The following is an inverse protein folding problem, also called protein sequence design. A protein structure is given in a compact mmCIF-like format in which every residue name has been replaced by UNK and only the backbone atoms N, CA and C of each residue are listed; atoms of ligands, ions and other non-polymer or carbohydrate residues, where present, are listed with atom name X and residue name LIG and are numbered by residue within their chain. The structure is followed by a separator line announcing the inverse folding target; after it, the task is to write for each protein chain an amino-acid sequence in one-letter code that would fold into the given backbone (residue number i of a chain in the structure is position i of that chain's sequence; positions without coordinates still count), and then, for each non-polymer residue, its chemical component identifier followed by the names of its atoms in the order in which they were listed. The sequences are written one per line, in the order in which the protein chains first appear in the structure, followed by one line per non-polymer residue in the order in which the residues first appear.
data_IF_097844962772
#
_entry.id   IF_097844962772
#
_cell.length_a   1.000
_cell.length_b   1.000
_cell.length_c   1.000
_cell.angle_alpha   90.00
_cell.angle_beta   90.00
_cell.angle_gamma   90.00
#
_symmetry.space_group_name_H-M   'P 1'
#
loop_
_entity.id
_entity.type
_entity.pdbx_description
1 polymer ?
#
# COMPACT_ATOMS: atom_id res chain seq x y z
N UNK A 1 3.17 -13.62 33.80
CA UNK A 1 2.93 -13.42 32.41
C UNK A 1 3.95 -14.33 31.79
N UNK A 2 3.51 -14.84 31.05
CA UNK A 2 4.17 -16.00 30.11
C UNK A 2 4.75 -15.06 28.92
N UNK A 3 6.38 -15.33 28.61
CA UNK A 3 6.93 -14.51 27.60
C UNK A 3 6.57 -14.64 26.31
N UNK A 4 7.11 -13.70 25.37
CA UNK A 4 6.22 -13.73 24.13
C UNK A 4 7.39 -14.68 23.26
N UNK A 5 7.22 -15.33 22.45
CA UNK A 5 8.01 -16.03 21.46
C UNK A 5 8.89 -15.62 20.72
N UNK A 6 10.09 -16.53 20.89
CA UNK A 6 11.07 -15.58 19.97
C UNK A 6 11.52 -17.02 18.86
N UNK A 7 12.46 -16.49 17.75
CA UNK A 7 13.16 -18.06 17.12
C UNK A 7 12.34 -19.16 16.85
N UNK A 8 11.01 -18.16 16.57
CA UNK A 8 9.57 -19.25 16.31
C UNK A 8 9.22 -18.54 15.02
N UNK A 9 8.70 -20.01 14.14
CA UNK A 9 8.27 -20.09 12.66
C UNK A 9 6.67 -20.39 12.78
N UNK A 10 5.59 -18.85 11.99
CA UNK A 10 4.68 -19.66 11.64
C UNK A 10 4.80 -19.98 10.22
N UNK A 11 4.08 -21.47 10.16
CA UNK A 11 4.87 -21.06 7.80
C UNK A 11 3.44 -22.17 7.13
N UNK A 12 3.18 -22.15 6.49
CA UNK A 12 2.35 -23.21 5.68
C UNK A 12 0.79 -23.47 6.23
N UNK A 13 0.21 -22.05 6.34
CA UNK A 13 -1.04 -22.44 7.38
C UNK A 13 -1.89 -21.39 6.61
N UNK A 14 -3.15 -21.74 6.75
CA UNK A 14 -4.18 -21.31 5.99
C UNK A 14 -4.83 -20.44 6.76
N UNK A 15 -5.63 -19.10 7.10
CA UNK A 15 -6.37 -18.49 8.12
C UNK A 15 -7.42 -18.10 6.92
N UNK A 16 -8.58 -18.68 6.53
CA UNK A 16 -9.87 -18.25 5.85
C UNK A 16 -10.94 -17.92 6.59
N UNK A 17 -11.49 -16.78 6.22
CA UNK A 17 -12.95 -16.26 6.66
C UNK A 17 -13.12 -16.08 8.24
N UNK A 18 -11.93 -16.05 9.01
CA UNK A 18 -12.12 -16.35 10.02
C UNK A 18 -12.62 -15.16 10.92
N UNK A 19 -13.79 -15.02 11.07
CA UNK A 19 -14.35 -13.48 11.90
C UNK A 19 -15.67 -13.30 12.83
N UNK A 20 -14.90 -12.46 13.85
CA UNK A 20 -16.14 -12.24 14.62
C UNK A 20 -17.74 -11.77 14.28
N UNK A 21 -18.62 -12.36 15.25
CA UNK A 21 -20.20 -11.59 14.73
C UNK A 21 -20.44 -10.14 14.48
N UNK A 22 -19.02 -9.34 14.79
CA UNK A 22 -19.25 -8.23 14.62
C UNK A 22 -17.76 -6.95 13.83
N UNK A 23 -17.61 -6.44 13.18
CA UNK A 23 -17.03 -5.72 12.32
C UNK A 23 -16.69 -5.02 13.20
N UNK A 24 -16.84 -4.33 14.45
CA UNK A 24 -16.11 -3.06 15.27
C UNK A 24 -14.96 -4.02 16.51
N UNK A 25 -15.17 -5.37 16.42
CA UNK A 25 -14.92 -6.36 17.09
C UNK A 25 -13.48 -5.83 16.80
N UNK A 26 -12.15 -6.08 17.15
CA UNK A 26 -10.87 -5.53 16.93
C UNK A 26 -10.24 -6.97 17.08
N UNK A 27 -10.02 -7.51 16.40
CA UNK A 27 -9.04 -8.83 16.31
C UNK A 27 -7.91 -8.84 15.13
N UNK A 28 -6.99 -9.70 15.52
CA UNK A 28 -5.48 -9.64 14.41
C UNK A 28 -5.45 -11.21 14.29
N UNK A 29 -5.68 -11.87 13.07
CA UNK A 29 -5.27 -13.07 12.82
C UNK A 29 -3.97 -13.57 13.19
N UNK A 30 -2.87 -12.63 12.90
CA UNK A 30 -1.29 -12.68 13.74
C UNK A 30 -0.77 -11.46 14.62
N UNK A 31 -0.72 -12.18 15.67
CA UNK A 31 -0.05 -11.00 16.63
C UNK A 31 1.39 -10.86 16.92
N UNK A 32 2.70 -10.31 16.27
CA UNK A 32 3.79 -10.71 16.46
C UNK A 32 4.40 -9.99 17.58
N UNK A 33 4.90 -10.74 18.79
CA UNK A 33 5.87 -10.05 19.84
C UNK A 33 6.99 -10.94 20.01
N UNK A 34 8.18 -10.42 20.74
CA UNK A 34 9.44 -11.19 20.81
C UNK A 34 10.04 -10.97 19.53
N UNK A 35 11.27 -11.56 19.22
CA UNK A 35 11.84 -11.30 18.77
C UNK A 35 12.63 -12.34 17.57
N UNK A 36 13.18 -12.19 16.42
CA UNK A 36 12.93 -13.37 15.12
C UNK A 36 12.63 -14.02 14.70
N UNK A 37 11.43 -13.78 14.72
CA UNK A 37 9.85 -14.78 14.55
C UNK A 37 9.85 -14.68 12.92
N UNK A 38 9.54 -15.52 12.62
CA UNK A 38 8.68 -15.56 11.34
C UNK A 38 7.42 -16.08 10.39
N UNK A 39 7.15 -15.45 9.93
CA UNK A 39 5.48 -15.89 9.30
C UNK A 39 5.95 -16.14 7.61
N UNK A 40 5.94 -17.04 6.75
CA UNK A 40 6.21 -17.30 5.81
C UNK A 40 5.38 -18.67 5.13
N UNK A 41 4.97 -18.39 3.71
CA UNK A 41 4.34 -19.43 3.43
C UNK A 41 3.18 -19.85 3.80
N UNK A 42 2.14 -18.40 4.28
CA UNK A 42 1.05 -18.68 4.65
C UNK A 42 -0.03 -17.99 3.86
N UNK A 43 -1.26 -18.01 3.93
CA UNK A 43 -2.43 -17.75 2.95
C UNK A 43 -3.58 -17.16 4.12
N UNK A 44 -3.83 -15.61 4.15
CA UNK A 44 -4.62 -15.21 4.69
C UNK A 44 -5.57 -14.39 4.14
N UNK A 45 -7.06 -14.15 4.08
CA UNK A 45 -8.25 -13.86 3.16
C UNK A 45 -9.19 -14.02 4.11
N UNK A 46 -10.40 -12.86 3.56
CA UNK A 46 -11.63 -13.06 4.08
C UNK A 46 -12.29 -12.34 5.53
N UNK A 47 -10.98 -11.51 5.52
CA UNK A 47 -11.00 -10.88 7.17
C UNK A 47 -11.83 -9.38 6.65
N UNK A 48 -13.03 -9.45 7.57
CA UNK A 48 -14.16 -8.60 7.46
C UNK A 48 -14.24 -7.62 8.66
N UNK A 49 -13.09 -7.80 10.11
CA UNK A 49 -13.85 -7.29 10.85
C UNK A 49 -12.09 -6.18 10.83
N UNK A 50 -12.37 -5.32 12.25
CA UNK A 50 -11.52 -4.32 12.59
C UNK A 50 -10.01 -4.98 13.16
N UNK A 51 -9.07 -4.36 12.94
CA UNK A 51 -7.67 -4.89 13.15
C UNK A 51 -7.22 -5.52 12.00
N UNK A 52 -5.87 -5.56 12.01
CA UNK A 52 -4.79 -5.52 10.85
C UNK A 52 -5.17 -7.36 10.88
N UNK A 53 -4.49 -7.84 9.37
CA UNK A 53 -4.65 -9.53 9.71
C UNK A 53 -3.06 -9.35 10.60
N UNK A 54 -1.79 -8.77 9.95
CA UNK A 54 -0.91 -8.93 10.96
C UNK A 54 -0.79 -8.07 11.72
N UNK A 55 -0.49 -8.11 12.75
CA UNK A 55 0.25 -6.97 13.79
C UNK A 55 1.51 -7.16 14.61
N UNK A 56 2.48 -6.08 13.88
CA UNK A 56 3.64 -6.40 14.84
C UNK A 56 3.80 -5.54 16.10
N UNK A 57 3.77 -6.00 17.08
CA UNK A 57 3.58 -5.16 18.31
C UNK A 57 4.96 -4.86 19.12
N UNK A 58 5.38 -3.87 19.38
CA UNK A 58 6.70 -3.10 19.96
C UNK A 58 6.65 -3.03 21.17
N UNK A 59 5.62 -2.90 22.36
CA UNK A 59 6.05 -3.51 23.36
C UNK A 59 6.37 -4.26 23.95
N UNK A 60 8.02 -4.41 24.69
CA UNK A 60 9.08 -5.45 24.87
C UNK A 60 9.17 -6.10 23.91
N UNK A 61 9.26 -5.40 22.32
CA UNK A 61 9.45 -6.33 21.43
C UNK A 61 10.53 -5.31 20.37
N UNK A 62 10.91 -4.17 20.71
CA UNK A 62 12.14 -3.32 19.47
C UNK A 62 12.50 -4.07 19.12
N UNK A 63 13.59 -4.00 18.28
CA UNK A 63 14.71 -4.45 17.52
C UNK A 63 14.30 -5.58 17.08
N UNK A 64 12.85 -6.23 16.61
CA UNK A 64 12.79 -7.43 16.50
C UNK A 64 13.15 -8.51 15.43
N UNK A 65 13.86 -7.62 14.82
CA UNK A 65 14.16 -8.42 13.17
C UNK A 65 13.39 -9.48 12.73
N UNK A 66 11.82 -9.17 12.82
CA UNK A 66 10.80 -10.37 12.45
C UNK A 66 10.98 -10.42 10.72
N UNK A 67 10.50 -11.19 10.59
CA UNK A 67 10.12 -11.80 9.09
C UNK A 67 8.75 -12.00 8.27
N UNK A 68 8.47 -11.36 7.32
CA UNK A 68 7.08 -11.89 6.97
C UNK A 68 7.65 -11.96 5.42
N UNK A 69 7.83 -13.50 4.89
CA UNK A 69 7.84 -13.62 3.99
C UNK A 69 7.42 -14.74 3.06
N UNK A 70 6.85 -14.21 1.45
CA UNK A 70 6.11 -15.73 0.55
C UNK A 70 4.90 -16.17 1.08
N UNK A 71 3.92 -14.75 1.44
CA UNK A 71 2.44 -15.32 2.31
C UNK A 71 1.32 -14.61 1.31
N UNK A 72 0.64 -15.06 0.93
CA UNK A 72 -0.30 -14.86 -0.05
C UNK A 72 -1.47 -14.28 0.87
N UNK A 73 -1.66 -12.47 0.71
CA UNK A 73 -2.81 -12.15 1.58
C UNK A 73 -4.06 -11.91 0.38
N UNK A 74 -4.64 -12.71 0.00
CA UNK A 74 -5.96 -12.52 -0.54
C UNK A 74 -6.75 -11.74 -0.13
N UNK A 75 -7.86 -11.50 -0.82
CA UNK A 75 -9.30 -10.09 -0.82
C UNK A 75 -9.19 -10.01 0.69
N UNK A 76 -9.74 -8.99 0.63
CA UNK A 76 -9.93 -8.19 1.87
C UNK A 76 -11.43 -7.27 1.53
N UNK A 77 -12.06 -7.02 1.87
CA UNK A 77 -13.36 -6.29 1.39
C UNK A 77 -13.24 -5.17 2.31
N UNK A 78 -13.57 -3.85 1.66
CA UNK A 78 -13.49 -2.49 2.41
C UNK A 78 -13.90 -2.24 4.11
N UNK A 79 -13.46 -1.90 4.53
CA UNK A 79 -13.72 -1.80 6.44
C UNK A 79 -14.82 -0.82 6.40
N UNK A 80 -14.80 0.01 5.64
CA UNK A 80 -15.57 1.21 5.73
C UNK A 80 -15.34 2.50 6.75
N UNK A 81 -13.81 1.80 7.94
CA UNK A 81 -13.46 2.67 8.98
C UNK A 81 -12.54 2.34 8.74
N UNK A 82 -11.76 3.32 9.64
CA UNK A 82 -10.20 3.15 9.93
C UNK A 82 -9.98 1.65 10.98
N UNK A 83 -9.03 1.11 10.63
CA UNK A 83 -8.11 -0.80 10.97
C UNK A 83 -8.76 -1.31 10.25
N UNK A 84 -8.45 -1.30 8.87
CA UNK A 84 -8.24 -2.39 7.62
C UNK A 84 -7.39 -2.61 7.35
N UNK A 85 -6.11 -2.58 8.02
CA UNK A 85 -4.52 -2.69 7.37
C UNK A 85 -4.73 -4.22 7.09
N UNK A 86 -3.76 -3.95 5.99
CA UNK A 86 -3.58 -6.18 5.85
C UNK A 86 -2.24 -6.53 6.96
N UNK A 87 -1.53 -5.19 6.94
CA UNK A 87 -0.45 -5.49 7.99
C UNK A 87 -0.20 -4.05 8.57
N UNK A 88 0.08 -4.33 9.54
CA UNK A 88 0.75 -2.99 10.57
C UNK A 88 1.72 -3.51 11.31
N UNK A 89 3.13 -2.77 11.11
CA UNK A 89 4.08 -2.85 12.40
C UNK A 89 4.43 -1.32 12.84
N UNK A 90 4.31 -1.65 14.28
CA UNK A 90 3.98 -1.33 15.68
C UNK A 90 2.87 -0.20 15.21
N UNK A 91 2.66 0.94 16.01
CA UNK A 91 1.60 1.75 16.59
C UNK A 91 1.98 3.64 16.58
N UNK A 92 1.28 4.26 16.99
CA UNK A 92 1.82 5.77 17.04
C UNK A 92 2.51 6.07 18.62
N UNK A 93 2.49 5.10 19.33
CA UNK A 93 3.20 5.08 20.83
C UNK A 93 4.86 4.41 20.61
N UNK A 94 4.84 3.59 19.45
CA UNK A 94 6.41 3.19 19.37
C UNK A 94 6.97 3.57 18.23
N UNK A 95 6.25 4.48 17.15
CA UNK A 95 6.76 4.84 16.07
C UNK A 95 7.83 5.66 15.83
N UNK A 96 8.50 5.95 17.10
CA UNK A 96 9.82 6.43 16.84
C UNK A 96 11.23 5.25 17.57
N UNK A 97 10.01 4.16 17.94
CA UNK A 97 11.20 2.66 18.04
C UNK A 97 11.34 1.98 16.83
N UNK A 98 12.88 1.53 16.91
CA UNK A 98 12.91 0.53 16.08
C UNK A 98 12.52 -0.85 16.09
N UNK A 99 11.77 -1.35 15.23
CA UNK A 99 11.36 -2.56 15.14
C UNK A 99 12.35 -3.41 13.94
N UNK A 100 12.87 -3.44 12.74
CA UNK A 100 13.76 -3.68 12.14
C UNK A 100 12.89 -5.41 11.45
N UNK A 101 11.64 -5.16 10.89
CA UNK A 101 11.18 -5.82 10.72
C UNK A 101 10.98 -5.65 8.81
N UNK A 102 11.29 -6.93 8.53
CA UNK A 102 11.29 -7.29 7.35
C UNK A 102 9.79 -8.07 6.47
N UNK A 103 9.30 -7.06 5.47
CA UNK A 103 8.30 -7.74 4.87
C UNK A 103 8.30 -7.89 3.44
N UNK A 104 8.64 -9.52 2.78
CA UNK A 104 9.46 -9.14 1.55
C UNK A 104 8.66 -10.54 0.91
N UNK A 105 8.68 -10.78 -0.45
CA UNK A 105 8.04 -11.81 -1.43
C UNK A 105 7.11 -12.07 -1.10
N UNK A 106 5.70 -11.28 -0.50
CA UNK A 106 4.58 -11.17 -0.23
C UNK A 106 3.69 -11.10 -1.47
N UNK A 107 2.16 -11.21 -1.91
CA UNK A 107 1.56 -11.62 -2.86
C UNK A 107 0.42 -10.54 -1.74
N UNK A 108 0.00 -9.53 -2.46
CA UNK A 108 -1.41 -9.06 -1.73
C UNK A 108 -2.24 -8.74 -2.72
N UNK A 109 -3.16 -9.67 -2.77
CA UNK A 109 -4.44 -9.40 -4.13
C UNK A 109 -5.48 -8.94 -3.26
N UNK A 110 -6.05 -7.61 -3.78
CA UNK A 110 -7.51 -6.80 -3.31
C UNK A 110 -7.66 -6.56 -1.81
N UNK A 111 -6.44 -6.58 -1.39
CA UNK A 111 -6.34 -5.92 0.20
C UNK A 111 -7.03 -4.32 0.55
N UNK A 112 -8.30 -4.83 0.37
CA UNK A 112 -9.19 -3.07 0.09
C UNK A 112 -9.68 -2.62 1.42
N UNK A 113 -9.23 -3.62 2.68
CA UNK A 113 -9.63 -2.89 3.65
C UNK A 113 -10.02 -1.62 4.20
N UNK A 114 -8.93 -1.02 3.88
CA UNK A 114 -8.84 0.69 4.32
C UNK A 114 -7.49 1.12 3.34
N UNK A 115 -7.02 2.42 3.35
CA UNK A 115 -6.02 3.14 2.72
C UNK A 115 -4.57 2.68 2.98
N UNK A 116 -4.77 2.13 3.89
CA UNK A 116 -3.55 1.68 4.45
C UNK A 116 -3.71 0.13 4.12
N UNK A 117 -2.80 -0.49 2.93
CA UNK A 117 -2.58 -1.66 2.79
C UNK A 117 -1.80 -2.56 3.92
N UNK A 118 -0.69 -1.96 3.71
CA UNK A 118 0.71 -1.87 5.07
C UNK A 118 1.28 -0.41 5.73
N UNK A 119 0.96 -0.95 6.89
CA UNK A 119 1.06 0.66 7.40
C UNK A 119 1.92 0.66 8.51
N UNK A 120 3.12 1.27 8.14
CA UNK A 120 4.04 1.28 9.14
C UNK A 120 4.22 2.20 9.87
N UNK A 121 4.26 1.64 11.29
CA UNK A 121 4.48 2.39 12.27
C UNK A 121 5.13 2.34 13.58
N UNK A 122 6.34 2.67 12.86
CA UNK A 122 7.62 2.00 13.50
C UNK A 122 9.17 2.52 12.63
N UNK A 123 10.46 2.36 12.66
CA UNK A 123 11.31 3.06 12.52
C UNK A 123 12.34 1.54 11.85
N UNK A 124 12.92 1.77 10.82
CA UNK A 124 14.19 0.71 10.22
C UNK A 124 13.63 -0.46 9.70
N UNK A 125 12.17 -0.67 9.20
CA UNK A 125 11.72 -1.57 8.84
C UNK A 125 11.96 -2.02 6.93
N UNK A 126 12.49 -3.33 6.62
CA UNK A 126 12.20 -3.13 5.28
C UNK A 126 11.16 -3.60 4.54
N UNK A 127 10.80 -2.92 3.55
CA UNK A 127 9.07 -3.53 2.91
C UNK A 127 9.79 -4.21 1.45
N UNK A 128 10.00 -4.99 0.91
CA UNK A 128 10.77 -5.12 -0.40
C UNK A 128 9.86 -6.01 -1.05
N UNK A 129 10.38 -6.49 -2.82
CA UNK A 129 9.90 -7.64 -3.53
C UNK A 129 8.64 -7.73 -3.59
N UNK A 130 7.54 -6.94 -2.68
CA UNK A 130 6.20 -7.68 -2.54
C UNK A 130 5.19 -7.60 -3.89
N UNK A 131 4.32 -8.53 -4.26
CA UNK A 131 3.62 -7.96 -5.62
C UNK A 131 2.13 -7.56 -4.61
N UNK A 132 1.76 -6.34 -5.18
CA UNK A 132 0.45 -5.94 -4.84
C UNK A 132 -0.50 -5.52 -6.14
N UNK A 133 -1.92 -6.42 -6.31
CA UNK A 133 -2.78 -6.79 -7.34
C UNK A 133 -3.90 -5.88 -7.11
N UNK A 134 -4.40 -5.56 -8.08
CA UNK A 134 -5.72 -4.70 -7.49
C UNK A 134 -6.51 -4.17 -5.90
N UNK A 135 -5.43 -3.78 -5.61
CA UNK A 135 -5.70 -3.36 -3.84
C UNK A 135 -6.20 -1.86 -3.76
N UNK A 136 -7.33 -1.28 -3.20
CA UNK A 136 -7.50 -0.19 -2.77
C UNK A 136 -7.02 0.25 -1.64
N UNK A 137 -5.66 0.66 -1.61
CA UNK A 137 -5.09 0.86 -0.68
C UNK A 137 -3.25 1.21 -1.00
N UNK A 138 -2.38 1.47 -0.06
CA UNK A 138 -1.15 1.94 -0.25
C UNK A 138 -0.23 1.24 0.63
N UNK A 139 0.81 1.24 0.34
CA UNK A 139 1.88 0.93 1.10
C UNK A 139 2.29 2.69 1.85
N UNK A 140 1.62 2.74 3.40
CA UNK A 140 2.03 4.03 4.17
C UNK A 140 3.02 3.91 5.19
N UNK A 141 4.21 4.79 4.67
CA UNK A 141 5.09 5.09 5.79
C UNK A 141 4.17 5.98 7.09
N UNK A 142 3.14 5.36 7.83
CA UNK A 142 2.46 6.20 8.11
C UNK A 142 2.92 6.98 9.84
N UNK A 143 3.61 6.10 10.40
CA UNK A 143 4.75 6.97 11.50
C UNK A 143 6.32 5.72 11.23
N UNK A 144 7.53 6.88 12.06
CA UNK A 144 8.72 5.84 12.08
C UNK A 144 9.37 6.58 10.59
N UNK A 145 10.60 6.48 11.20
CA UNK A 145 11.99 6.78 10.26
C UNK A 145 12.85 5.63 9.93
N UNK A 146 14.00 6.28 9.25
CA UNK A 146 14.66 5.28 8.28
C UNK A 146 14.46 3.55 7.76
N UNK A 147 13.17 4.08 7.23
CA UNK A 147 12.29 2.66 6.76
C UNK A 147 12.81 2.77 5.29
N UNK A 148 12.38 1.56 4.36
CA UNK A 148 12.97 1.43 3.17
C UNK A 148 11.76 0.64 2.21
N UNK A 149 11.64 0.83 1.33
CA UNK A 149 10.22 0.58 0.60
C UNK A 149 10.94 0.29 -1.11
N UNK A 150 11.32 -0.94 -1.47
CA UNK A 150 12.19 -1.13 -2.21
C UNK A 150 11.83 -2.56 -3.41
N UNK A 151 11.88 -2.31 -4.39
CA UNK A 151 11.64 -3.27 -6.01
C UNK A 151 10.23 -3.96 -5.39
N UNK A 152 9.42 -3.27 -5.11
CA UNK A 152 7.78 -3.41 -4.96
C UNK A 152 7.39 -3.56 -6.92
N UNK A 153 6.44 -4.23 -6.77
CA UNK A 153 5.17 -4.57 -7.68
C UNK A 153 3.59 -4.28 -7.79
N UNK A 154 3.40 -2.93 -7.71
CA UNK A 154 1.63 -2.38 -7.70
C UNK A 154 1.19 -2.34 -9.00
N UNK A 155 0.17 -3.23 -9.28
CA UNK A 155 -0.51 -3.72 -10.52
C UNK A 155 -2.10 -3.06 -10.17
N UNK A 156 -2.96 -2.02 -10.28
CA UNK A 156 -4.06 -0.96 -10.07
C UNK A 156 -4.82 -1.92 -11.29
N UNK A 157 -4.72 -2.07 -12.01
CA UNK A 157 -5.55 -2.58 -13.61
C UNK A 157 -6.38 -1.52 -13.82
N UNK A 158 -6.00 -0.28 -13.65
CA UNK A 158 -7.03 0.84 -13.44
C UNK A 158 -8.14 1.30 -13.07
N UNK A 159 -8.28 -0.01 -11.94
CA UNK A 159 -9.24 -0.14 -10.62
C UNK A 159 -9.39 1.34 -9.84
N UNK A 160 -10.40 1.77 -9.46
CA UNK A 160 -10.68 2.97 -8.90
C UNK A 160 -10.01 2.44 -7.50
N UNK A 161 -9.38 3.78 -6.83
CA UNK A 161 -8.53 3.76 -5.49
C UNK A 161 -7.69 2.79 -5.44
N UNK A 162 -6.85 2.34 -6.51
CA UNK A 162 -6.10 1.52 -6.38
C UNK A 162 -4.70 2.57 -6.08
N UNK A 163 -4.37 2.40 -5.02
CA UNK A 163 -2.52 3.26 -4.96
C UNK A 163 -1.54 2.90 -4.86
N UNK A 164 -0.52 3.49 -4.51
CA UNK A 164 1.05 3.23 -4.62
C UNK A 164 1.58 3.27 -3.01
N UNK A 165 2.82 4.41 -3.08
CA UNK A 165 3.54 4.37 -1.98
C UNK A 165 2.92 5.94 -1.46
N UNK A 166 2.71 5.86 -0.11
CA UNK A 166 2.38 7.10 0.73
C UNK A 166 4.29 7.20 1.60
N UNK A 167 4.27 8.64 1.61
CA UNK A 167 5.36 8.81 2.29
C UNK A 167 5.35 10.41 3.33
N UNK A 168 5.25 9.75 4.65
CA UNK A 168 5.07 10.91 5.73
C UNK A 168 6.56 10.30 6.50
N UNK A 169 6.89 11.58 8.14
CA UNK A 169 7.78 11.57 8.79
C UNK A 169 8.99 12.04 7.97
N UNK A 170 10.22 11.97 9.18
CA UNK A 170 11.80 12.38 9.32
C UNK A 170 12.72 11.00 8.54
N UNK A 171 13.50 11.37 8.63
CA UNK A 171 14.79 10.75 9.14
C UNK A 171 14.88 9.80 7.70
N UNK A 172 15.51 10.21 6.63
CA UNK A 172 15.68 9.03 5.46
C UNK A 172 14.97 8.38 5.20
N UNK A 173 13.67 8.16 5.07
CA UNK A 173 13.05 7.32 4.45
C UNK A 173 13.26 7.07 2.75
N UNK A 174 13.16 6.03 2.24
CA UNK A 174 13.42 5.71 1.27
C UNK A 174 12.72 5.14 0.46
N UNK A 175 12.32 5.32 -0.77
CA UNK A 175 11.22 4.55 -1.71
C UNK A 175 12.25 4.46 -3.07
N UNK A 176 12.53 3.20 -3.54
CA UNK A 176 13.05 3.46 -5.18
C UNK A 176 12.78 1.90 -5.15
N UNK A 177 13.02 2.20 -6.99
CA UNK A 177 13.32 0.76 -7.68
C UNK A 177 11.58 0.05 -7.88
N UNK A 178 11.09 0.81 -7.44
CA UNK A 178 9.02 0.14 -7.43
C UNK A 178 9.12 0.50 -8.70
N UNK A 179 7.66 -0.36 -9.19
CA UNK A 179 7.22 -0.64 -10.08
C UNK A 179 5.64 -0.37 -10.07
N UNK A 180 4.91 0.70 -10.30
CA UNK A 180 3.81 0.86 -10.19
C UNK A 180 2.88 1.27 -11.64
N UNK A 181 1.92 0.38 -11.47
CA UNK A 181 1.45 0.19 -12.87
C UNK A 181 -0.62 0.52 -12.89
N UNK A 182 -1.16 1.36 -13.37
CA UNK A 182 -2.58 1.26 -13.52
C UNK A 182 -3.10 1.77 -12.55
N UNK A 183 -2.53 2.48 -11.44
CA UNK A 183 -3.08 2.82 -10.28
C UNK A 183 -3.37 4.63 -10.48
N UNK A 184 -5.16 4.49 -9.77
CA UNK A 184 -5.95 5.12 -10.46
C UNK A 184 -6.56 6.58 -9.13
N UNK A 185 -5.89 6.03 -7.90
CA UNK A 185 -6.24 6.81 -6.43
C UNK A 185 -5.58 7.93 -6.86
N UNK A 186 -5.76 8.69 -5.84
CA UNK A 186 -5.87 11.08 -6.07
C UNK A 186 -5.00 10.81 -4.39
N UNK A 187 -4.18 11.87 -4.57
CA UNK A 187 -3.94 12.25 -3.13
C UNK A 187 -2.88 11.31 -2.56
N UNK A 188 -3.55 11.51 -1.27
CA UNK A 188 -3.23 9.93 -0.36
C UNK A 188 -2.85 8.83 -1.32
N UNK A 189 -3.44 8.60 -1.77
CA UNK A 189 -3.99 7.28 -2.91
C UNK A 189 -3.09 7.69 -3.92
N UNK A 190 -2.22 8.51 -4.46
CA UNK A 190 -1.30 8.69 -5.55
C UNK A 190 -0.29 7.77 -5.97
N UNK A 191 0.16 7.32 -6.95
CA UNK A 191 1.26 6.17 -7.20
C UNK A 191 2.62 6.62 -6.34
N UNK A 192 3.01 7.68 -5.72
CA UNK A 192 3.88 8.35 -4.98
C UNK A 192 3.09 9.10 -4.51
N UNK A 193 3.35 9.50 -3.38
CA UNK A 193 2.57 10.46 -2.46
C UNK A 193 3.57 10.93 -1.23
N UNK A 194 4.07 12.30 -1.38
CA UNK A 194 4.56 12.94 -0.34
C UNK A 194 3.64 13.78 0.14
N UNK A 195 3.34 13.89 2.06
CA UNK A 195 2.62 14.71 2.42
C UNK A 195 3.39 15.75 2.60
N UNK A 196 2.41 16.83 3.45
CA UNK A 196 3.04 17.84 4.57
C UNK A 196 2.59 17.58 5.68
N UNK A 197 3.62 18.15 6.84
CA UNK A 197 3.47 18.05 8.23
C UNK A 197 3.09 18.96 9.40
N UNK A 198 2.65 18.29 10.19
CA UNK A 198 1.94 19.41 11.64
C UNK A 198 3.80 19.96 12.19
N UNK A 199 3.43 20.83 12.43
CA UNK A 199 4.58 21.73 13.26
C UNK A 199 4.69 20.66 14.48
N UNK A 200 5.57 20.56 15.20
CA UNK A 200 5.85 19.27 16.33
C UNK A 200 4.93 18.60 16.60
N UNK A 201 4.46 17.79 16.00
CA UNK A 201 3.60 16.81 15.54
C UNK A 201 3.36 15.78 16.98
N UNK A 202 2.36 15.26 17.50
CA UNK A 202 2.34 14.16 18.25
C UNK A 202 2.92 13.43 17.76
N UNK A 203 3.14 12.12 18.78
CA UNK A 203 3.31 11.04 18.54
C UNK A 203 1.66 10.18 17.11
N UNK A 204 0.56 10.66 17.59
CA UNK A 204 0.05 9.98 16.70
C UNK A 204 -0.69 11.15 15.25
N UNK A 205 0.07 12.33 15.04
CA UNK A 205 0.03 12.87 14.32
C UNK A 205 0.54 12.61 12.89
N UNK A 206 1.21 13.50 11.95
CA UNK A 206 1.58 13.70 11.12
C UNK A 206 3.22 14.30 11.23
N UNK A 207 4.25 13.94 11.58
CA UNK A 207 5.55 14.59 10.95
C UNK A 207 5.72 15.31 9.29
N UNK A 208 6.09 15.90 9.28
CA UNK A 208 6.65 16.54 7.77
C UNK A 208 7.66 15.58 7.08
N UNK A 209 7.68 15.47 5.71
CA UNK A 209 8.78 14.54 5.45
C UNK A 209 10.45 15.18 5.60
N UNK A 210 11.03 14.98 5.60
CA UNK A 210 12.41 15.31 5.98
C UNK A 210 13.72 14.28 5.57
N UNK A 211 14.61 14.60 4.81
CA UNK A 211 15.13 13.97 4.53
C UNK A 211 14.75 12.36 3.66
N UNK A 212 13.28 12.77 3.03
CA UNK A 212 13.18 11.72 2.46
C UNK A 212 13.63 11.71 1.18
N UNK A 213 13.92 10.05 0.54
CA UNK A 213 14.57 10.08 -0.68
C UNK A 213 13.74 9.09 -1.59
N UNK A 214 13.16 9.41 -2.71
CA UNK A 214 12.33 8.50 -3.74
C UNK A 214 13.25 8.82 -4.81
N UNK A 215 13.75 7.77 -5.08
CA UNK A 215 14.53 7.55 -6.46
C UNK A 215 14.03 6.28 -7.26
N UNK A 216 14.57 5.89 -8.69
CA UNK A 216 14.58 4.74 -9.64
C UNK A 216 12.81 4.45 -9.62
N UNK A 217 11.98 4.98 -9.50
CA UNK A 217 10.95 3.85 -9.57
C UNK A 217 10.05 4.27 -10.62
N UNK A 218 9.29 3.72 -11.04
CA UNK A 218 8.78 3.27 -12.74
C UNK A 218 7.13 3.41 -12.55
N UNK A 219 6.72 4.55 -13.04
CA UNK A 219 5.41 4.66 -13.02
C UNK A 219 4.75 4.40 -14.19
N UNK A 220 3.42 3.64 -14.34
CA UNK A 220 3.00 3.25 -16.04
C UNK A 220 1.85 3.62 -15.88
N UNK A 221 1.05 4.29 -16.82
CA UNK A 221 -0.65 4.47 -16.78
C UNK A 221 -1.54 5.02 -15.71
N UNK A 222 -0.74 5.80 -14.44
CA UNK A 222 -1.48 5.92 -13.36
C UNK A 222 -1.65 7.98 -13.29
N UNK A 223 -2.55 7.83 -12.40
CA UNK A 223 -2.73 9.03 -12.45
C UNK A 223 -1.69 10.02 -11.67
N UNK A 224 -1.50 11.30 -11.61
CA UNK A 224 0.22 11.78 -10.90
C UNK A 224 0.34 11.44 -9.89
N UNK A 225 1.87 11.67 -10.22
CA UNK A 225 2.64 12.05 -8.45
C UNK A 225 2.31 12.81 -7.81
N UNK A 226 1.97 12.94 -6.60
CA UNK A 226 1.65 14.18 -6.02
C UNK A 226 2.63 14.28 -4.72
N UNK A 227 3.03 15.87 -4.92
CA UNK A 227 4.27 16.28 -3.62
C UNK A 227 3.30 17.15 -3.35
N UNK A 228 4.06 17.35 -2.02
CA UNK A 228 3.89 18.44 -0.84
C UNK A 228 1.72 18.52 -0.79
N UNK A 229 1.49 17.74 -0.52
CA UNK A 229 -0.09 17.49 0.02
C UNK A 229 -0.66 17.25 1.20
N UNK A 230 -1.83 17.85 1.23
CA UNK A 230 -2.14 16.94 2.66
C UNK A 230 -2.41 18.73 3.61
N UNK A 231 -1.96 19.57 2.98
CA UNK A 231 -2.39 20.80 3.91
C UNK A 231 -3.41 20.84 4.38
N UNK A 232 -3.88 21.82 5.59
CA UNK A 232 -4.68 22.21 6.38
C UNK A 232 -4.36 23.02 7.39
N UNK A 233 -5.26 23.44 8.24
CA UNK A 233 -5.31 24.41 9.27
C UNK A 233 -3.92 24.28 10.02
N UNK A 234 -3.66 22.85 10.43
CA UNK A 234 -2.57 22.42 11.50
C UNK A 234 -1.47 21.58 10.61
N UNK A 235 -1.71 21.85 9.70
CA UNK A 235 -0.60 21.03 8.80
C UNK A 235 -0.02 21.85 7.68
N UNK A 236 0.94 22.68 7.86
CA UNK A 236 1.45 23.87 7.05
C UNK A 236 3.21 23.62 6.94
N UNK A 237 3.88 22.59 7.24
CA UNK A 237 5.29 21.89 7.05
C UNK A 237 5.51 21.53 5.67
N UNK A 238 5.99 22.07 4.87
CA UNK A 238 6.06 21.09 3.27
C UNK A 238 7.23 20.46 3.55
N UNK A 239 7.55 19.39 2.93
CA UNK A 239 8.99 18.71 2.61
C UNK A 239 9.98 19.19 3.08
N UNK A 240 11.41 19.15 3.38
CA UNK A 240 12.41 19.16 3.94
C UNK A 240 13.39 18.51 3.45
N UNK A 241 14.24 19.01 2.54
CA UNK A 241 15.83 18.13 2.40
C UNK A 241 15.66 16.75 1.86
N UNK A 242 14.36 16.92 0.71
CA UNK A 242 13.79 15.71 0.00
C UNK A 242 13.88 15.51 -1.27
N UNK A 243 14.18 14.25 -1.64
CA UNK A 243 14.97 14.08 -3.36
C UNK A 243 13.91 13.48 -4.20
N UNK A 244 13.64 13.78 -5.30
CA UNK A 244 12.86 13.03 -6.12
C UNK A 244 13.67 13.01 -7.46
N UNK A 245 14.49 11.70 -7.89
CA UNK A 245 15.79 11.50 -8.25
C UNK A 245 15.30 10.48 -9.28
N UNK A 246 15.86 10.43 -10.76
CA UNK A 246 16.07 9.49 -11.80
C UNK A 246 14.44 8.72 -12.01
N UNK A 247 13.23 9.25 -11.76
CA UNK A 247 12.07 7.99 -11.43
C UNK A 247 11.58 8.85 -13.15
N UNK A 248 11.02 7.51 -13.54
CA UNK A 248 10.44 7.42 -14.85
C UNK A 248 8.95 7.06 -15.04
N UNK A 249 8.39 8.46 -15.56
CA UNK A 249 6.84 8.22 -15.67
C UNK A 249 6.59 8.51 -17.02
N UNK A 250 5.72 6.93 -17.28
CA UNK A 250 4.94 7.39 -19.08
C UNK A 250 3.43 7.17 -18.42
N UNK A 251 2.74 7.61 -19.12
CA UNK A 251 1.17 7.77 -19.63
C UNK A 251 1.24 7.61 -21.14
N UNK A 252 -0.21 6.64 -21.76
CA UNK A 252 -0.08 6.47 -23.10
C UNK A 252 -1.42 7.72 -23.34
N UNK A 253 -1.59 8.52 -22.53
CA UNK A 253 -2.90 9.37 -22.72
C UNK A 253 -2.68 10.73 -21.95
N UNK A 254 -2.68 11.95 -22.63
CA UNK A 254 -2.15 13.54 -21.97
C UNK A 254 -3.04 13.47 -20.48
N UNK A 255 -2.01 14.11 -19.72
CA UNK A 255 -2.14 14.41 -18.15
C UNK A 255 -0.87 15.10 -17.43
N UNK A 256 -0.69 15.19 -16.23
CA UNK A 256 0.09 15.60 -15.92
C UNK A 256 0.86 14.62 -14.79
N UNK A 257 2.32 14.46 -15.48
CA UNK A 257 3.17 13.47 -14.54
C UNK A 257 3.14 13.72 -13.09
N UNK A 258 3.52 14.99 -12.58
CA UNK A 258 3.22 15.35 -11.23
C UNK A 258 2.73 16.60 -10.77
N UNK A 259 1.56 16.30 -9.46
CA UNK A 259 0.84 17.43 -9.00
C UNK A 259 1.84 17.80 -7.87
N UNK A 260 1.85 19.29 -8.02
CA UNK A 260 2.07 20.22 -6.76
C UNK A 260 1.40 20.63 -5.90
N UNK A 261 1.18 19.91 -4.62
CA UNK A 261 -0.11 20.63 -3.96
C UNK A 261 0.24 21.81 -3.10
N UNK A 262 1.08 21.85 -2.86
CA UNK A 262 2.06 23.15 -2.15
C UNK A 262 2.84 23.43 -2.07
N UNK A 263 3.83 23.70 -1.39
CA UNK A 263 5.66 24.28 -2.02
C UNK A 263 5.97 23.02 -1.92
N UNK A 264 7.25 23.36 -3.03
CA UNK A 264 8.21 21.86 -3.39
C UNK A 264 9.49 22.44 -2.97
N UNK A 265 9.86 23.44 -2.83
CA UNK A 265 10.86 24.40 -2.99
C UNK A 265 12.29 23.24 -2.15
N UNK A 266 11.44 22.88 -0.79
CA UNK A 266 12.41 21.56 -0.27
C UNK A 266 12.58 20.26 -0.47
N UNK A 267 11.85 20.03 -1.70
CA UNK A 267 12.00 18.85 -2.28
C UNK A 267 13.19 18.98 -4.06
N UNK A 268 14.46 18.46 -4.21
CA UNK A 268 15.43 18.06 -5.26
C UNK A 268 14.97 17.25 -6.34
N UNK A 269 14.26 18.04 -7.23
CA UNK A 269 13.91 17.11 -8.75
C UNK A 269 15.13 16.31 -9.78
N UNK A 270 15.31 15.83 -9.60
CA UNK A 270 16.90 15.29 -11.31
C UNK A 270 16.83 14.34 -11.70
N UNK A 271 17.11 14.18 -12.60
CA UNK A 271 17.25 13.69 -13.86
C UNK A 271 15.56 12.17 -13.63
N UNK A 272 14.49 12.93 -13.48
CA UNK A 272 13.28 12.47 -13.57
C UNK A 272 13.13 12.25 -15.25
N UNK A 273 12.53 11.47 -15.46
CA UNK A 273 12.39 10.99 -17.37
C UNK A 273 10.52 11.00 -17.19
N UNK A 274 10.34 11.50 -18.07
CA UNK A 274 8.58 11.43 -18.30
C UNK A 274 8.25 11.65 -20.10
N UNK A 275 7.16 10.56 -20.21
CA UNK A 275 6.63 10.72 -21.70
C UNK A 275 6.13 11.92 -22.14
N UNK A 276 6.46 12.02 -23.51
CA UNK A 276 6.05 13.31 -24.66
C UNK A 276 4.97 13.37 -24.39
N UNK A 277 3.89 12.56 -24.21
CA UNK A 277 2.14 12.49 -23.95
C UNK A 277 2.28 13.57 -22.60
N UNK A 278 3.12 13.73 -21.29
CA UNK A 278 2.43 14.04 -20.52
C UNK A 278 3.38 15.58 -20.20
N UNK A 279 2.31 16.60 -19.81
CA UNK A 279 2.42 17.97 -19.48
C UNK A 279 3.48 17.80 -17.81
N UNK A 280 4.48 19.00 -18.19
CA UNK A 280 5.41 19.08 -17.37
C UNK A 280 6.02 20.30 -17.07
N UNK A 281 6.26 20.90 -15.84
CA UNK A 281 6.98 22.43 -15.42
C UNK A 281 7.59 22.16 -14.13
N UNK A 282 8.39 21.68 -14.02
CA UNK A 282 9.91 21.88 -13.34
C UNK A 282 10.69 21.10 -13.48
N UNK A 283 11.75 22.04 -13.41
CA UNK A 283 13.09 21.79 -13.53
C UNK A 283 13.68 20.21 -12.97
N UNK A 284 14.64 19.85 -13.48
CA UNK A 284 14.58 18.43 -12.85
C UNK A 284 14.13 17.31 -13.72
N UNK A 285 13.12 17.25 -14.24
CA UNK A 285 12.43 16.17 -14.95
C UNK A 285 12.52 16.58 -16.59
N UNK A 286 12.99 15.59 -17.27
CA UNK A 286 13.27 15.47 -18.77
C UNK A 286 12.12 15.19 -19.69
N UNK A 287 11.04 15.67 -20.73
CA UNK A 287 10.49 15.20 -20.98
C UNK A 287 11.24 14.19 -22.60
N UNK A 288 11.21 12.80 -22.71
CA UNK A 288 11.96 12.17 -23.47
C UNK A 288 10.62 10.97 -24.42
N UNK A 289 11.02 10.72 -25.42
CA UNK A 289 10.05 10.06 -26.50
C UNK A 289 10.67 8.38 -26.52
N UNK A 290 10.63 8.25 -25.04
CA UNK A 290 11.05 6.42 -24.73
C UNK A 290 9.79 5.50 -25.23
N UNK A 291 10.37 4.16 -25.16
CA UNK A 291 9.88 3.15 -25.74
C UNK A 291 9.62 1.69 -24.62
N UNK A 292 8.28 1.41 -24.76
CA UNK A 292 8.16 0.35 -23.70
C UNK A 292 8.08 -1.23 -24.18
N UNK A 293 8.59 -1.82 -23.78
CA UNK A 293 8.10 -3.42 -24.45
C UNK A 293 7.29 -4.46 -23.43
N UNK A 294 6.77 -5.55 -23.74
CA UNK A 294 6.12 -6.09 -22.94
C UNK A 294 7.58 -7.08 -22.03
N UNK A 295 7.19 -7.70 -20.89
CA UNK A 295 8.25 -8.23 -20.56
C UNK A 295 7.53 -8.91 -19.19
N UNK A 296 7.29 -10.21 -19.06
CA UNK A 296 6.73 -10.57 -17.67
C UNK A 296 5.82 -10.56 -17.16
N UNK A 297 4.92 -9.81 -18.40
CA UNK A 297 3.36 -9.68 -18.04
C UNK A 297 3.50 -8.23 -17.37
N UNK A 298 4.39 -7.22 -17.52
CA UNK A 298 4.54 -5.91 -17.24
C UNK A 298 5.09 -5.18 -18.35
N UNK A 299 5.18 -3.65 -18.67
CA UNK A 299 5.66 -3.28 -19.74
C UNK A 299 7.44 -2.19 -19.12
N UNK A 300 8.67 -3.17 -19.98
CA UNK A 300 9.75 -2.51 -19.29
C UNK A 300 10.33 -1.70 -20.26
N UNK A 301 11.45 -0.45 -20.09
CA UNK A 301 12.00 0.59 -20.81
C UNK A 301 12.72 -0.39 -21.64
N UNK A 302 12.60 -0.20 -23.46
CA UNK A 302 13.26 -0.57 -24.28
C UNK A 302 14.84 -0.50 -24.25
N UNK A 303 16.04 -1.59 -24.78
CA UNK A 303 16.95 -0.95 -25.07
C UNK A 303 17.16 -0.05 -25.77
N UNK A 304 16.53 0.56 -26.81
CA UNK A 304 16.79 1.18 -28.14
C UNK A 304 16.41 2.69 -27.45
N UNK A 305 15.75 2.44 -25.63
CA UNK A 305 15.47 3.76 -25.38
C UNK A 305 16.58 4.49 -24.23
N UNK A 306 17.70 3.26 -24.10
CA UNK A 306 18.48 3.26 -22.83
C UNK A 306 19.05 4.68 -22.77
N UNK A 307 19.71 5.24 -24.18
CA UNK A 307 20.54 6.43 -24.15
C UNK A 307 19.89 7.73 -23.84
N UNK A 308 18.13 7.80 -23.67
CA UNK A 308 17.10 8.66 -23.38
C UNK A 308 16.95 9.18 -22.09
N UNK A 309 17.02 7.57 -21.52
CA UNK A 309 16.85 7.51 -20.29
C UNK A 309 18.19 7.51 -18.79
N UNK A 310 19.56 8.46 -19.57
CA UNK A 310 20.56 9.09 -18.66
C UNK A 310 20.18 9.39 -17.29
N UNK A 311 20.38 9.32 -16.49
CA UNK A 311 19.95 9.38 -15.10
C UNK A 311 21.64 10.00 -14.87
N UNK A 312 21.09 11.08 -13.10
CA UNK A 312 22.29 11.90 -12.48
C UNK A 312 22.50 10.71 -11.34
N UNK A 313 23.50 10.92 -10.81
CA UNK A 313 24.22 10.26 -9.47
C UNK A 313 23.64 10.72 -7.99
N UNK A 314 22.96 9.63 -7.59
CA UNK A 314 22.23 9.92 -6.54
C UNK A 314 23.38 9.20 -5.35
N UNK A 315 22.50 9.70 -3.82
CA UNK A 315 23.27 9.37 -2.79
C UNK A 315 22.06 8.89 -1.99
N UNK A 316 21.29 7.85 -1.66
CA UNK A 316 22.82 6.62 -1.55
C UNK A 316 22.60 6.03 -2.95
N UNK A 317 23.66 5.44 -3.76
CA UNK A 317 23.77 4.98 -4.89
C UNK A 317 22.88 3.55 -4.77
N UNK A 318 22.06 3.84 -5.99
CA UNK A 318 21.46 2.47 -6.76
C UNK A 318 22.01 1.61 -7.28
N UNK A 319 22.60 0.26 -6.46
CA UNK A 319 23.30 -0.62 -7.48
C UNK A 319 22.77 -1.44 -8.35
N UNK A 320 21.69 -2.15 -7.93
CA UNK A 320 21.12 -2.75 -8.67
C UNK A 320 19.63 -2.56 -9.03
N UNK A 321 19.11 -3.30 -9.75
CA UNK A 321 18.01 -2.44 -10.48
C UNK A 321 16.58 -3.38 -9.67
N UNK A 322 15.69 -3.76 -10.21
CA UNK A 322 14.26 -4.19 -9.30
C UNK A 322 13.90 -5.74 -9.43
N UNK A 323 14.95 -6.28 -10.86
CA UNK A 323 15.21 -7.78 -10.85
C UNK A 323 16.61 -8.27 -10.71
N UNK A 324 17.15 -7.33 -9.82
CA UNK A 324 18.69 -7.84 -8.80
C UNK A 324 19.71 -7.28 -9.87
N UNK A 325 19.41 -6.72 -11.63
CA UNK A 325 21.08 -6.75 -12.09
C UNK A 325 21.30 -5.38 -11.68
N UNK A 326 22.98 -5.65 -11.72
CA UNK A 326 23.82 -4.99 -11.80
C UNK A 326 23.67 -3.42 -12.37
N UNK A 327 23.40 -2.26 -12.08
CA UNK A 327 23.48 -0.72 -12.95
C UNK A 327 25.13 -0.26 -13.25
N UNK A 328 25.15 -0.95 -14.68
CA UNK A 328 26.55 -0.67 -15.04
C UNK A 328 26.59 1.11 -15.37
N UNK A 329 25.15 1.68 -15.79
CA UNK A 329 25.56 3.27 -16.60
C UNK A 329 23.76 3.58 -15.28
N UNK A 330 24.04 4.94 -15.21
CA UNK A 330 23.11 5.12 -14.16
C UNK A 330 22.07 5.71 -15.60
N UNK A 331 20.84 4.80 -15.16
CA UNK A 331 19.57 5.13 -15.76
C UNK A 331 17.95 5.94 -14.82
N UNK A 332 17.41 5.90 -15.37
CA UNK A 332 16.07 6.57 -14.49
C UNK A 332 14.91 5.20 -14.86
N UNK A 333 14.21 5.08 -13.90
CA UNK A 333 13.06 4.29 -13.89
C UNK A 333 14.03 2.55 -12.59
N UNK A 334 13.18 1.61 -13.06
CA UNK A 334 13.17 0.47 -11.73
C UNK A 334 13.85 -0.39 -12.13
N UNK A 335 14.09 -0.71 -13.52
CA UNK A 335 14.82 -1.40 -14.40
C UNK A 335 15.05 -0.49 -15.45
N UNK A 336 16.27 -1.88 -15.66
CA UNK A 336 17.72 -0.83 -16.61
C UNK A 336 16.68 -1.28 -18.28
N UNK A 337 17.30 -0.82 -19.12
CA UNK A 337 16.51 -0.89 -19.97
C UNK A 337 17.37 -1.76 -21.27
N UNK A 338 16.42 -2.60 -21.70
CA UNK A 338 16.35 -4.14 -22.32
C UNK A 338 16.58 -5.21 -21.28
N UNK A 339 16.36 -5.20 -19.77
CA UNK A 339 16.46 -6.19 -19.52
C UNK A 339 15.31 -6.84 -19.23
N UNK A 340 15.09 -7.80 -19.63
CA UNK A 340 14.16 -8.98 -20.22
C UNK A 340 13.56 -9.71 -18.55
N UNK A 341 15.09 -9.77 -17.51
CA UNK A 341 14.47 -10.62 -16.10
C UNK A 341 13.61 -10.18 -15.43
N UNK A 342 12.70 -11.18 -15.09
CA UNK A 342 11.46 -10.73 -14.29
C UNK A 342 12.19 -10.07 -13.41
N UNK A 343 11.33 -8.44 -12.84
CA UNK A 343 11.75 -8.09 -11.38
C UNK A 343 10.72 -9.37 -10.08
N UNK A 344 12.08 -9.23 -9.10
CA UNK A 344 12.22 -10.29 -8.22
C UNK A 344 11.14 -10.15 -7.31
N UNK A 345 9.51 -9.28 -7.55
CA UNK A 345 8.66 -9.12 -6.82
C UNK A 345 7.57 -10.27 -8.17
N UNK A 346 7.78 -10.28 -9.05
CA UNK A 346 7.25 -11.27 -9.83
C UNK A 346 7.56 -12.65 -9.77
N UNK A 347 8.50 -13.06 -9.13
CA UNK A 347 9.18 -14.07 -9.15
C UNK A 347 8.92 -15.18 -7.78
N UNK A 348 7.85 -14.85 -6.97
CA UNK A 348 7.32 -14.82 -5.56
C UNK A 348 6.81 -16.45 -5.70
N UNK A 349 7.14 -17.48 -5.32
CA UNK A 349 6.29 -18.15 -4.68
C UNK A 349 5.09 -18.13 -3.34
N UNK A 350 4.46 -17.32 -3.63
CA UNK A 350 3.38 -17.34 -2.43
C UNK A 350 2.23 -18.22 -1.64
N UNK A 351 1.99 -18.01 -1.03
CA UNK A 351 0.96 -19.19 -0.38
C UNK A 351 1.11 -20.43 0.01
N UNK A 352 0.37 -21.31 0.41
CA UNK A 352 0.33 -22.44 0.86
C UNK A 352 0.62 -23.28 0.04
N UNK A 353 1.24 -24.62 0.52
CA UNK A 353 1.42 -25.57 -0.60
C UNK A 353 0.39 -26.17 -0.66
N UNK A 354 -0.49 -26.43 -0.14
CA UNK A 354 -1.41 -27.76 -0.36
C UNK A 354 -2.53 -27.17 -1.14
N UNK A 355 -3.05 -25.92 -1.11
CA UNK A 355 -4.21 -25.06 -2.01
C UNK A 355 -3.51 -23.83 -2.63
N UNK A 356 -3.89 -24.08 -4.35
CA UNK A 356 -3.64 -23.37 -5.25
C UNK A 356 -4.54 -22.09 -4.94
N UNK A 357 -3.29 -20.86 -5.06
CA UNK A 357 -4.16 -19.34 -4.93
C UNK A 357 -5.59 -19.40 -5.82
N UNK A 358 -5.60 -19.94 -7.08
CA UNK A 358 -7.01 -19.65 -7.82
C UNK A 358 -8.00 -20.79 -6.94
N UNK A 359 -8.19 -21.51 -6.48
CA UNK A 359 -8.89 -22.36 -5.58
C UNK A 359 -9.23 -21.57 -4.41
N UNK A 360 -8.22 -20.97 -3.68
CA UNK A 360 -8.02 -19.94 -2.64
C UNK A 360 -9.48 -18.97 -3.06
N UNK A 361 -9.25 -18.07 -4.05
CA UNK A 361 -9.97 -17.16 -4.64
C UNK A 361 -11.60 -17.61 -4.57
N UNK A 362 -11.82 -18.40 -4.63
CA UNK A 362 -13.15 -19.75 -4.87
C UNK A 362 -13.55 -19.47 -2.93
N UNK A 363 -12.81 -19.75 -2.52
CA UNK A 363 -13.06 -20.11 -0.97
C UNK A 363 -13.23 -18.49 -0.33
N UNK A 364 -12.71 -17.45 -1.03
CA UNK A 364 -13.35 -16.46 -0.49
C UNK A 364 -14.76 -15.59 -0.87
N UNK A 365 -15.31 -16.23 -2.08
CA UNK A 365 -16.41 -15.99 -2.48
C UNK A 365 -17.98 -16.73 -1.51
N UNK A 366 -17.34 -17.93 -0.83
CA UNK A 366 -18.53 -18.41 -0.04
C UNK A 366 -18.33 -17.82 1.38
N UNK A 367 -18.51 -16.06 1.15
CA UNK A 367 -18.52 -15.84 2.74
C UNK A 367 -20.18 -16.11 2.92
N UNK A 368 -20.55 -15.79 4.33
CA UNK A 368 -21.97 -16.61 4.61
C UNK A 368 -22.61 -15.19 4.28
N UNK A 369 -23.83 -15.16 3.84
CA UNK A 369 -24.71 -14.35 4.02
C UNK A 369 -25.49 -14.16 5.16
N UNK A 370 -25.22 -12.88 6.06
CA UNK A 370 -25.61 -12.49 6.91
C UNK A 370 -27.08 -12.12 6.98
N UNK A 371 -28.04 -12.30 7.75
CA UNK A 371 -29.64 -11.88 7.53
C UNK A 371 -29.95 -11.12 8.78
N UNK A 372 -30.10 -9.94 8.73
CA UNK A 372 -30.82 -9.13 9.90
C UNK A 372 -31.84 -8.36 9.58
N UNK A 373 -32.41 -8.48 10.43
CA UNK A 373 -34.11 -7.99 10.63
C UNK A 373 -33.89 -6.71 11.45
N UNK A 374 -34.49 -5.67 9.95
CA UNK A 374 -34.56 -4.15 11.01
C UNK A 374 -35.50 -3.83 11.27
N UNK A 375 -36.08 -2.81 12.32
CA UNK A 375 -37.21 -2.50 13.05
C UNK A 375 -37.62 -0.55 11.78
N UNK A 376 -38.63 -0.21 11.98
CA UNK A 376 -39.19 0.96 11.60
C UNK A 376 -38.37 1.99 12.20
N UNK A 377 -38.20 3.00 11.90
CA UNK A 377 -37.52 4.54 12.75
C UNK A 377 -36.46 5.17 11.99
N UNK A 378 -36.07 6.29 12.46
CA UNK A 378 -35.37 7.25 12.38
C UNK A 378 -33.89 6.19 12.50
N UNK A 379 -32.73 7.05 11.81
CA UNK A 379 -31.40 5.96 11.33
C UNK A 379 -31.59 4.31 11.67
N UNK A 380 -32.24 3.91 11.66
CA UNK A 380 -32.38 2.56 12.07
C UNK A 380 -32.10 1.50 10.96
N UNK A 381 -32.11 2.02 9.78
CA UNK A 381 -31.53 1.38 8.09
C UNK A 381 -29.92 1.63 7.99
N UNK A 382 -29.63 2.57 8.41
CA UNK A 382 -28.49 3.49 8.09
C UNK A 382 -27.63 2.96 9.33
N UNK A 383 -27.78 2.74 10.50
CA UNK A 383 -26.59 1.99 11.65
C UNK A 383 -26.74 0.40 10.75
N UNK A 384 -28.07 -0.13 10.50
CA UNK A 384 -27.79 -1.61 9.79
C UNK A 384 -26.89 -2.05 8.42
N UNK A 385 -26.90 -0.79 8.09
CA UNK A 385 -25.98 -0.90 6.58
C UNK A 385 -24.57 -0.65 7.20
N UNK A 386 -24.05 0.65 8.21
CA UNK A 386 -23.24 0.52 8.94
C UNK A 386 -22.30 -0.47 9.45
N UNK A 387 -23.68 -1.31 9.86
CA UNK A 387 -22.87 -2.66 10.81
C UNK A 387 -22.98 -3.88 9.72
N UNK A 388 -23.02 -3.80 8.73
CA UNK A 388 -23.11 -5.07 7.92
C UNK A 388 -21.40 -5.44 8.05
N UNK A 389 -21.52 -6.80 8.81
CA UNK A 389 -20.42 -8.23 7.95
C UNK A 389 -20.02 -8.94 6.99
N UNK A 390 -19.89 -8.21 5.93
CA UNK A 390 -20.14 -9.20 4.49
C UNK A 390 -21.28 -8.48 3.62
N UNK A 391 -21.61 -9.91 2.92
CA UNK A 391 -22.78 -9.96 1.83
C UNK A 391 -24.11 -9.84 3.10
N UNK A 392 -24.94 -9.39 2.79
CA UNK A 392 -25.72 -8.88 3.95
C UNK A 392 -27.28 -8.95 3.34
N UNK A 393 -27.95 -9.61 4.13
CA UNK A 393 -29.58 -9.53 3.63
C UNK A 393 -30.34 -8.61 4.64
N UNK A 394 -30.73 -7.21 4.63
CA UNK A 394 -31.54 -6.68 5.61
C UNK A 394 -33.26 -6.61 5.03
N UNK A 395 -33.70 -7.58 6.41
CA UNK A 395 -35.38 -7.93 6.44
C UNK A 395 -35.66 -6.90 7.03
N UNK A 396 -36.27 -5.89 6.40
CA UNK A 396 -37.43 -4.77 6.86
C UNK A 396 -38.69 -5.22 7.41
N UNK A 397 -38.76 -4.99 8.85
CA UNK A 397 -40.14 -5.30 9.21
C UNK A 397 -41.11 -3.95 8.45
N UNK A 398 -42.53 -4.20 8.86
CA UNK A 398 -43.18 -3.19 8.14
C UNK A 398 -43.31 -2.10 8.94
N UNK A 399 -43.24 -0.74 8.17
CA UNK A 399 -42.91 0.37 8.78
C UNK A 399 -42.72 1.62 8.32
N UNK A 400 -42.13 2.59 8.56
CA UNK A 400 -41.44 3.87 7.77
C UNK A 400 -40.25 3.62 8.28
N UNK A 401 -38.68 3.80 7.53
CA UNK A 401 -37.44 4.15 7.48
C UNK A 401 -37.05 5.32 7.46
N UNK A 402 -37.12 6.79 7.99
CA UNK A 402 -36.65 7.83 7.87
C UNK A 402 -35.01 7.51 7.55
N UNK A 403 -34.51 7.79 6.36
CA UNK A 403 -32.68 8.31 6.08
C UNK A 403 -32.66 9.82 6.12
N UNK A 404 -31.25 9.75 7.20
CA UNK A 404 -31.32 10.86 7.28
C UNK A 404 -30.05 11.95 6.85
N UNK A 405 -28.92 10.58 6.15
CA UNK A 405 -28.04 10.86 5.48
C UNK A 405 -27.97 9.73 4.24
N UNK A 406 -27.27 10.50 3.68
CA UNK A 406 -26.26 8.94 1.97
C UNK A 406 -25.62 8.21 3.01
N UNK A 407 -25.46 7.21 2.29
CA UNK A 407 -25.17 6.18 3.11
C UNK A 407 -23.89 5.50 2.37
N UNK A 408 -22.97 5.20 2.01
CA UNK A 408 -22.14 4.53 0.87
C UNK A 408 -22.16 3.26 1.79
N UNK A 409 -22.38 2.18 0.25
CA UNK A 409 -22.75 0.73 0.10
C UNK A 409 -21.45 0.36 0.00
N UNK A 410 -20.69 -0.64 0.56
CA UNK A 410 -19.25 -0.83 0.47
C UNK A 410 -18.95 -2.34 0.35
N UNK A 411 -19.99 -3.51 0.17
CA UNK A 411 -20.23 -4.85 0.59
C UNK A 411 -22.14 -4.58 -0.29
N UNK A 412 -21.50 -6.55 -0.47
CA UNK A 412 -23.35 -6.79 -1.38
C UNK A 412 -24.40 -6.82 -0.47
N UNK A 413 -25.48 -5.82 -0.74
CA UNK A 413 -26.54 -5.60 0.17
C UNK A 413 -27.63 -5.66 -0.91
N UNK A 414 -28.68 -6.76 -0.13
CA UNK A 414 -29.78 -7.03 -0.21
C UNK A 414 -30.95 -6.35 0.45
N UNK A 415 -31.85 -5.11 0.16
CA UNK A 415 -32.60 -4.83 1.51
C UNK A 415 -34.14 -5.56 0.43
N UNK A 416 -34.85 -6.18 1.62
CA UNK A 416 -36.02 -6.89 1.26
C UNK A 416 -36.86 -6.05 2.20
N UNK A 417 -38.26 -5.93 1.42
CA UNK A 417 -39.14 -5.29 1.86
C UNK A 417 -40.21 -6.41 3.01
N UNK A 418 -40.41 -5.82 3.89
CA UNK A 418 -41.59 -7.24 4.49
C UNK A 418 -42.49 -7.04 3.35
N UNK A 419 -42.92 -8.37 2.67
CA UNK A 419 -44.04 -8.50 1.66
C UNK A 419 -45.54 -8.47 2.39
N UNK A 420 -46.03 -7.71 1.87
CA UNK A 420 -47.81 -7.93 2.17
C UNK A 420 -48.47 -9.38 1.78
#
# INVERSE_FOLDING_TARGET
MIPPATNSRLTNCAIINVNPDSREITNYYIALHGKNNRVDHCSLLGKLNKGPAIAVRLKNSIDNNHRIDHNYFGERLPLGFNGGETIRIGTSTYSKQSSRTVVENNFFERCSGEIEIISIKSAHNVVRNNLILESEGTITLRHGDYNIIEGNVIIGNNLPKTGGIRMINKGGNIVRNNIIIGTTGKDLRAPICIMNGIPNSKLNEYDPVVDGIIQNNTIINCSPVTLSIGSRSNATIAPVNTKFENNLIYNSNRGLAIFAGDDISGITLGGNKVSSTLIEDFDGVDVVDFKLEAANGIYIPSADSDALLTAVKTNPKVRVDATGALRSQLRAGAIVPGNFKPAIALTSQAGVSFIKIDELRNLSKDIAVTVVDVAPGEKTLEKAIKNMSGPTILKLTAGDYFITKAIKVSQDLSIVGAWK
#
